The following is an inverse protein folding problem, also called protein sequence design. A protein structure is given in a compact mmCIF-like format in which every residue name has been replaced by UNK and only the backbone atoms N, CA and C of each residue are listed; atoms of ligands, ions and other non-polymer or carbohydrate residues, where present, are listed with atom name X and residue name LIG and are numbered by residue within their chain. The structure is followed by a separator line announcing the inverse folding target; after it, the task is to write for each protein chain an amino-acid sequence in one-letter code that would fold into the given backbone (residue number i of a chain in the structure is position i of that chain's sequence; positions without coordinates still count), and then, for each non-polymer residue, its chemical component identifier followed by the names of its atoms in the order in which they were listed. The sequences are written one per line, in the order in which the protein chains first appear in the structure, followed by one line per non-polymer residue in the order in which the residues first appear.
data_IF_575860017614
#
_entry.id   IF_575860017614
#
_cell.length_a   1.000
_cell.length_b   1.000
_cell.length_c   1.000
_cell.angle_alpha   90.00
_cell.angle_beta   90.00
_cell.angle_gamma   90.00
#
_symmetry.space_group_name_H-M   'P 1'
#
loop_
_entity.id
_entity.type
_entity.pdbx_description
1 polymer ?
#
# COMPACT_ATOMS: atom_id res chain seq x y z
N UNK A 1 -2.94 -7.90 -17.95
CA UNK A 1 -1.89 -6.71 -17.58
C UNK A 1 -0.64 -6.95 -18.01
N UNK A 2 0.12 -8.38 -17.79
CA UNK A 2 1.49 -9.13 -18.06
C UNK A 2 2.24 -8.43 -19.12
N UNK A 3 1.17 -8.56 -20.11
CA UNK A 3 1.57 -8.43 -21.74
C UNK A 3 1.75 -6.99 -21.91
N UNK A 4 1.15 -5.96 -21.47
CA UNK A 4 1.38 -4.63 -21.95
C UNK A 4 2.28 -4.20 -20.83
N UNK A 5 2.98 -4.85 -19.81
CA UNK A 5 4.03 -4.39 -19.28
C UNK A 5 5.44 -4.66 -19.86
N UNK A 6 6.24 -3.91 -18.92
CA UNK A 6 7.96 -4.14 -19.25
C UNK A 6 8.29 -5.14 -18.39
N UNK A 7 8.07 -4.34 -16.95
CA UNK A 7 8.67 -5.61 -15.39
C UNK A 7 7.66 -5.88 -14.71
N UNK A 8 7.57 -6.91 -13.89
CA UNK A 8 6.81 -7.23 -12.70
C UNK A 8 7.66 -5.63 -11.75
N UNK A 9 6.24 -5.60 -10.63
CA UNK A 9 6.97 -4.44 -10.10
C UNK A 9 6.55 -5.81 -8.59
N UNK A 10 7.53 -6.17 -8.09
CA UNK A 10 7.35 -7.45 -7.25
C UNK A 10 6.98 -5.76 -5.86
N UNK A 11 8.34 -5.77 -5.43
CA UNK A 11 8.61 -5.51 -3.92
C UNK A 11 9.84 -4.53 -3.46
N UNK A 12 9.56 -3.88 -2.55
CA UNK A 12 10.91 -3.39 -2.24
C UNK A 12 11.07 -2.81 -0.58
N UNK A 13 12.27 -2.82 -0.11
CA UNK A 13 12.62 -2.34 1.25
C UNK A 13 13.07 -3.52 2.03
N UNK A 14 12.62 -4.07 3.29
CA UNK A 14 13.12 -4.75 3.82
C UNK A 14 11.75 -5.75 4.16
N UNK A 15 12.38 -7.15 3.30
CA UNK A 15 11.40 -8.04 4.00
C UNK A 15 11.18 -8.84 4.73
N UNK A 16 12.01 -8.53 5.83
CA UNK A 16 11.61 -8.82 7.35
C UNK A 16 10.87 -7.51 7.96
N UNK A 17 10.79 -6.69 7.60
CA UNK A 17 9.81 -5.50 8.38
C UNK A 17 8.36 -5.63 9.05
N UNK A 18 8.23 -5.08 9.94
CA UNK A 18 7.44 -5.32 10.89
C UNK A 18 5.70 -4.80 9.88
N UNK A 19 6.38 -3.32 9.60
CA UNK A 19 5.29 -2.95 8.37
C UNK A 19 5.36 -3.34 6.98
N UNK A 20 3.95 -3.77 5.93
CA UNK A 20 3.96 -4.09 4.84
C UNK A 20 3.25 -2.55 4.01
N UNK A 21 3.58 -1.89 3.24
CA UNK A 21 2.79 -0.91 2.70
C UNK A 21 2.52 -1.77 1.29
N UNK A 22 1.17 -1.36 0.91
CA UNK A 22 0.69 -1.84 0.05
C UNK A 22 -0.11 -1.10 -1.10
N UNK A 23 0.31 -0.30 -2.30
CA UNK A 23 -0.54 0.40 -2.80
C UNK A 23 -0.82 -0.26 -4.24
N UNK A 24 -1.43 0.61 -5.26
CA UNK A 24 -2.53 0.24 -5.92
C UNK A 24 -2.07 -0.41 -7.06
N UNK A 25 -1.46 0.02 -8.16
CA UNK A 25 -0.15 -0.49 -9.06
C UNK A 25 0.61 0.26 -9.90
N UNK A 26 1.73 -0.47 -10.49
CA UNK A 26 2.60 0.41 -11.25
C UNK A 26 2.27 1.17 -11.68
N UNK A 27 2.86 2.61 -11.69
CA UNK A 27 2.81 3.59 -13.38
C UNK A 27 3.93 3.44 -14.16
N UNK A 28 3.90 3.92 -15.12
CA UNK A 28 4.95 4.08 -16.36
C UNK A 28 6.41 4.06 -15.65
N UNK A 29 6.90 4.89 -14.36
CA UNK A 29 8.24 4.85 -14.38
C UNK A 29 8.16 3.86 -13.37
N UNK A 30 7.79 3.13 -12.47
CA UNK A 30 7.64 2.10 -11.96
C UNK A 30 7.89 0.70 -13.07
N UNK A 31 7.00 0.61 -13.63
CA UNK A 31 6.78 -0.13 -14.81
C UNK A 31 8.83 -0.15 -15.13
N UNK A 32 9.39 1.08 -15.88
CA UNK A 32 10.53 1.27 -16.12
C UNK A 32 11.74 0.63 -14.99
N UNK A 33 11.76 1.15 -14.11
CA UNK A 33 12.49 0.90 -13.31
C UNK A 33 12.64 -0.38 -12.48
N UNK A 34 11.32 -0.91 -12.27
CA UNK A 34 11.26 -2.25 -11.34
C UNK A 34 10.77 -2.14 -9.74
N UNK A 35 10.66 -0.99 -9.50
CA UNK A 35 10.75 -0.78 -8.40
C UNK A 35 9.17 0.20 -8.11
N UNK A 36 8.72 -0.50 -6.55
CA UNK A 36 7.62 0.27 -6.43
C UNK A 36 7.74 2.12 -6.00
N UNK A 37 6.87 3.14 -5.92
CA UNK A 37 7.06 3.78 -5.74
C UNK A 37 8.29 4.90 -5.91
N UNK A 38 8.12 5.36 -7.20
CA UNK A 38 9.09 6.44 -8.47
C UNK A 38 8.78 7.94 -8.05
N UNK A 39 9.81 8.79 -8.59
CA UNK A 39 9.83 10.07 -9.09
C UNK A 39 9.10 11.06 -7.67
N UNK A 40 7.79 11.72 -8.56
CA UNK A 40 6.99 12.44 -7.32
C UNK A 40 6.35 12.17 -6.79
N UNK A 41 5.73 10.64 -7.00
CA UNK A 41 5.09 9.70 -5.76
C UNK A 41 5.67 9.11 -4.82
N UNK A 42 6.98 8.88 -5.16
CA UNK A 42 7.68 8.08 -4.47
C UNK A 42 8.77 9.14 -3.41
N UNK A 43 8.96 10.37 -3.80
CA UNK A 43 9.35 11.58 -2.92
C UNK A 43 8.06 11.99 -2.06
N UNK A 44 6.74 11.75 -2.64
CA UNK A 44 5.93 12.03 -1.23
C UNK A 44 5.60 10.91 -0.11
N UNK A 45 5.30 10.35 -1.15
CA UNK A 45 5.57 8.39 0.13
C UNK A 45 6.77 8.59 1.22
N UNK A 46 8.17 9.16 0.60
CA UNK A 46 9.30 9.02 1.80
C UNK A 46 9.12 10.18 2.83
N UNK A 47 8.66 11.91 2.49
CA UNK A 47 8.07 12.52 2.97
C UNK A 47 7.21 12.23 4.36
N UNK A 48 5.97 11.54 3.53
CA UNK A 48 5.13 11.04 4.30
C UNK A 48 5.42 10.13 5.46
N UNK A 49 6.55 8.82 5.48
CA UNK A 49 6.61 8.22 6.19
C UNK A 49 8.32 8.60 7.47
N UNK A 50 9.09 9.70 6.70
CA UNK A 50 10.23 10.43 7.48
C UNK A 50 9.20 11.83 8.49
N UNK A 51 8.00 11.81 8.27
CA UNK A 51 7.05 12.22 9.27
C UNK A 51 6.60 11.82 10.72
N UNK A 52 7.11 10.59 10.41
CA UNK A 52 6.33 9.54 12.06
C UNK A 52 8.13 8.73 12.08
N UNK A 53 9.34 8.98 11.55
CA UNK A 53 10.25 8.88 11.61
C UNK A 53 10.47 7.44 10.95
N UNK A 54 10.14 7.02 9.84
CA UNK A 54 9.77 6.24 9.20
C UNK A 54 11.33 6.27 8.14
N UNK A 55 11.68 5.63 8.40
CA UNK A 55 12.75 5.23 6.55
C UNK A 55 12.27 3.99 5.74
N UNK A 56 12.10 4.23 4.66
CA UNK A 56 11.78 3.70 3.36
C UNK A 56 12.43 2.41 3.36
N UNK A 57 13.60 2.36 3.89
CA UNK A 57 14.20 0.99 3.67
C UNK A 57 13.83 0.19 4.99
N UNK A 58 13.09 0.22 6.02
CA UNK A 58 12.73 -0.09 7.14
C UNK A 58 11.51 -1.05 6.68
N UNK A 59 11.25 -0.81 6.14
CA UNK A 59 9.65 -1.42 5.66
C UNK A 59 9.33 -1.71 5.11
N UNK A 60 8.73 -2.96 4.27
CA UNK A 60 8.16 -3.62 2.96
C UNK A 60 7.24 -2.74 2.06
N UNK A 61 7.77 -2.40 1.06
CA UNK A 61 6.61 -1.80 0.18
C UNK A 61 6.26 -2.62 -1.35
N UNK A 62 5.08 -2.46 -1.56
CA UNK A 62 4.48 -3.38 -2.78
C UNK A 62 3.15 -2.97 -3.50
N UNK A 63 2.40 -3.57 -4.41
CA UNK A 63 1.11 -3.53 -5.07
C UNK A 63 0.35 -4.32 -4.97
N UNK A 64 -0.79 -3.72 -4.86
CA UNK A 64 -2.23 -5.04 -4.63
C UNK A 64 -2.12 -5.76 -6.38
N UNK A 65 -1.82 -4.82 -7.06
CA UNK A 65 -1.26 -5.62 -8.82
C UNK A 65 0.46 -5.43 -9.31
N UNK A 66 1.08 -6.08 -9.56
CA UNK A 66 2.38 -6.19 -10.06
C UNK A 66 2.43 -5.77 -11.16
N UNK A 67 1.74 -5.66 -12.11
CA UNK A 67 1.78 -4.98 -13.28
C UNK A 67 1.37 -3.87 -13.63
N UNK A 68 2.49 -2.79 -13.97
CA UNK A 68 1.47 -1.85 -14.92
C UNK A 68 0.23 -2.25 -15.68
N UNK A 69 -1.12 -1.13 -15.29
CA UNK A 69 -2.44 -1.24 -16.55
C UNK A 69 -1.83 -0.45 -17.88
N UNK A 70 -2.46 -1.19 -18.55
CA UNK A 70 -2.50 -0.38 -19.99
C UNK A 70 -2.63 1.41 -19.96
N UNK A 71 -2.05 2.36 -20.30
CA UNK A 71 -2.34 3.67 -20.23
C UNK A 71 -2.62 4.18 -19.16
N UNK A 72 -1.88 3.60 -17.77
CA UNK A 72 -2.39 4.09 -16.68
C UNK A 72 -3.66 3.97 -16.26
N UNK A 73 -4.63 3.47 -16.72
CA UNK A 73 -6.10 3.28 -16.77
C UNK A 73 -6.19 2.49 -15.38
N UNK A 74 -7.15 2.72 -14.13
CA UNK A 74 -7.58 2.23 -13.08
C UNK A 74 -7.59 0.38 -13.85
N UNK A 75 -7.49 -0.31 -12.56
CA UNK A 75 -7.41 -1.55 -12.42
C UNK A 75 -8.61 -1.88 -12.82
N UNK A 76 -9.11 -2.94 -13.90
CA UNK A 76 -10.65 -3.48 -13.38
C UNK A 76 -10.94 -4.44 -12.24
N UNK A 77 -12.38 -4.59 -12.06
CA UNK A 77 -12.70 -5.25 -11.04
C UNK A 77 -12.18 -6.91 -10.71
N UNK A 78 -11.77 -7.30 -12.38
CA UNK A 78 -11.92 -8.85 -12.48
C UNK A 78 -10.04 -9.16 -12.49
N UNK A 79 -9.82 -7.52 -12.52
CA UNK A 79 -8.43 -7.83 -12.83
C UNK A 79 -7.62 -7.80 -11.05
N UNK A 80 -8.28 -6.69 -9.93
CA UNK A 80 -7.84 -6.78 -8.91
C UNK A 80 -8.48 -8.27 -8.08
N UNK A 81 -9.49 -8.72 -8.65
CA UNK A 81 -9.72 -10.40 -8.64
C UNK A 81 -8.91 -10.88 -8.06
N UNK A 82 -8.41 -11.09 -9.63
CA UNK A 82 -6.88 -12.39 -10.42
C UNK A 82 -6.18 -12.05 -9.27
N UNK A 83 -5.64 -10.82 -8.93
CA UNK A 83 -4.19 -10.74 -7.82
C UNK A 83 -4.70 -10.66 -6.81
N UNK A 84 -5.59 -10.69 -6.06
CA UNK A 84 -6.14 -11.07 -4.68
C UNK A 84 -5.58 -11.69 -4.18
N UNK A 85 -5.72 -12.96 -4.63
CA UNK A 85 -5.00 -14.49 -3.74
C UNK A 85 -3.33 -14.22 -3.74
N UNK A 86 -2.83 -13.58 -4.70
CA UNK A 86 -1.46 -13.40 -5.34
C UNK A 86 -1.21 -12.21 -4.02
N UNK A 87 -2.17 -11.53 -3.66
CA UNK A 87 -1.43 -10.85 -3.18
C UNK A 87 -1.84 -11.00 -1.00
N UNK A 88 -2.87 -11.60 -0.98
CA UNK A 88 -2.86 -12.85 0.44
C UNK A 88 -1.76 -13.33 0.67
N UNK A 89 -1.26 -14.31 -0.63
CA UNK A 89 -0.16 -15.20 -0.13
C UNK A 89 1.09 -14.38 0.14
N UNK A 90 1.34 -13.22 -0.88
CA UNK A 90 2.36 -12.17 -0.38
C UNK A 90 2.67 -11.95 1.01
N UNK A 91 0.75 -11.11 1.21
CA UNK A 91 1.08 -10.44 2.77
C UNK A 91 1.37 -11.84 4.20
N UNK A 92 1.26 -12.93 3.78
CA UNK A 92 1.26 -14.58 4.68
C UNK A 92 2.75 -14.40 4.60
N UNK A 93 3.78 -14.23 3.08
CA UNK A 93 5.22 -14.48 3.26
C UNK A 93 5.65 -13.45 3.65
N UNK A 94 5.26 -12.14 3.77
CA UNK A 94 5.82 -11.68 4.78
C UNK A 94 5.72 -11.36 5.74
N UNK A 95 4.63 -12.21 6.49
CA UNK A 95 3.88 -11.70 7.68
C UNK A 95 4.42 -10.62 8.28
N UNK A 96 3.84 -9.13 8.30
CA UNK A 96 4.19 -8.46 8.80
C UNK A 96 3.10 -7.93 10.58
N UNK A 97 3.29 -7.04 10.87
CA UNK A 97 2.84 -6.85 12.26
C UNK A 97 1.75 -6.14 12.16
N UNK A 98 1.92 -4.94 11.06
CA UNK A 98 1.05 -4.27 10.58
C UNK A 98 0.79 -4.26 8.98
N UNK A 99 -0.25 -3.89 8.59
CA UNK A 99 -0.70 -3.39 6.93
C UNK A 99 -1.29 -2.33 6.93
N UNK A 100 -0.27 -2.06 5.73
CA UNK A 100 -1.34 -0.03 5.82
C UNK A 100 -1.71 -0.16 3.55
N UNK A 101 -2.80 0.31 3.71
CA UNK A 101 -3.89 -0.02 1.89
C UNK A 101 -3.34 1.24 2.07
N UNK A 102 -2.39 1.63 1.01
CA UNK A 102 -2.64 3.27 -0.04
C UNK A 102 -3.78 3.05 -1.12
N UNK A 103 -4.78 3.51 -0.80
CA UNK A 103 -6.10 3.40 -1.90
C UNK A 103 -6.60 3.12 -2.20
N UNK A 104 -7.69 3.17 -2.96
CA UNK A 104 -9.14 2.16 -2.78
C UNK A 104 -9.33 0.88 -3.83
N UNK A 105 -7.83 0.82 -4.56
CA UNK A 105 -7.62 -0.52 -5.20
C UNK A 105 -7.15 -1.31 -4.48
N UNK A 106 -6.21 -0.63 -3.77
CA UNK A 106 -5.73 -1.60 -2.74
C UNK A 106 -6.67 -2.34 -1.58
N UNK A 107 -7.65 -1.53 -0.77
CA UNK A 107 -8.80 -1.50 -0.19
C UNK A 107 -9.55 -2.74 -1.14
N UNK A 108 -10.00 -2.65 -2.32
CA UNK A 108 -11.04 -3.44 -2.87
C UNK A 108 -10.20 -4.81 -2.65
N UNK A 109 -8.77 -4.82 -3.58
CA UNK A 109 -8.06 -5.66 -3.17
C UNK A 109 -7.93 -6.65 -2.05
N UNK A 110 -8.02 -6.35 -0.95
CA UNK A 110 -8.39 -7.31 0.46
C UNK A 110 -9.42 -7.28 1.15
N UNK A 111 -10.20 -6.11 0.80
CA UNK A 111 -11.70 -6.29 1.37
C UNK A 111 -12.51 -6.62 0.74
N UNK A 112 -12.70 -6.80 -0.62
CA UNK A 112 -13.60 -6.72 -1.69
C UNK A 112 -15.01 -6.20 -1.40
N UNK A 113 -15.11 -4.57 -0.81
CA UNK A 113 -16.16 -3.80 0.03
C UNK A 113 -16.53 -2.80 -1.20
N UNK A 114 -17.27 -2.00 -1.39
CA UNK A 114 -17.97 -1.04 -1.74
C UNK A 114 -17.78 -0.28 -1.36
N UNK A 115 -17.37 0.24 0.29
CA UNK A 115 -16.84 0.92 0.80
C UNK A 115 -16.45 2.18 -0.13
N UNK A 116 -16.33 3.64 0.54
CA UNK A 116 -15.88 4.72 0.13
C UNK A 116 -14.57 4.74 0.62
N UNK A 117 -13.10 4.99 0.25
CA UNK A 117 -12.20 5.16 1.21
C UNK A 117 -12.20 6.44 1.90
N UNK A 118 -13.07 7.62 1.47
CA UNK A 118 -13.14 8.63 2.26
C UNK A 118 -13.61 8.23 3.58
N UNK A 119 -14.32 7.12 3.82
CA UNK A 119 -15.17 6.73 5.20
C UNK A 119 -14.73 5.48 5.77
N UNK A 120 -13.50 5.17 5.13
CA UNK A 120 -13.01 4.55 5.82
C UNK A 120 -11.84 4.11 6.24
N UNK A 121 -10.74 5.16 5.41
CA UNK A 121 -9.62 6.08 6.00
C UNK A 121 -9.52 5.81 7.04
N UNK A 122 -8.07 5.76 7.48
CA UNK A 122 -7.33 6.06 8.88
C UNK A 122 -8.26 5.10 10.29
N UNK A 123 -9.48 3.99 10.12
CA UNK A 123 -9.72 3.13 11.16
C UNK A 123 -8.99 1.96 10.88
N UNK A 124 -8.60 1.12 12.37
CA UNK A 124 -7.92 -0.06 12.30
C UNK A 124 -8.58 -0.93 12.11
N UNK A 125 -8.77 -2.05 11.37
CA UNK A 125 -9.52 -3.26 10.86
C UNK A 125 -8.69 -3.74 11.26
N UNK A 126 -9.26 -5.34 11.09
CA UNK A 126 -8.25 -6.77 10.89
C UNK A 126 -8.90 -7.86 9.76
N UNK A 127 -7.33 -8.19 9.32
CA UNK A 127 -8.13 -9.78 8.33
C UNK A 127 -7.38 -10.86 8.54
N UNK A 128 -7.99 -11.86 8.30
CA UNK A 128 -7.16 -13.27 9.05
C UNK A 128 -6.72 -13.85 7.80
N UNK A 129 -5.58 -14.50 7.94
CA UNK A 129 -5.01 -15.15 6.66
C UNK A 129 -4.15 -16.22 7.53
N UNK A 130 -4.48 -17.44 6.73
CA UNK A 130 -3.69 -18.49 7.33
C UNK A 130 -3.67 -18.63 8.66
N UNK A 131 -5.03 -18.31 9.33
CA UNK A 131 -5.14 -18.53 10.97
C UNK A 131 -4.40 -17.31 11.99
N UNK A 132 -4.24 -16.46 11.13
CA UNK A 132 -3.58 -15.40 11.74
C UNK A 132 -4.00 -13.80 11.47
N UNK A 133 -4.02 -13.37 12.24
CA UNK A 133 -4.67 -11.96 12.55
C UNK A 133 -3.99 -10.87 12.30
N UNK A 134 -3.90 -9.88 11.23
CA UNK A 134 -3.55 -8.89 10.98
C UNK A 134 -4.10 -7.67 11.14
N UNK A 135 -3.28 -6.46 11.86
CA UNK A 135 -4.17 -5.06 11.78
C UNK A 135 -3.99 -4.60 10.69
N UNK A 136 -4.74 -3.70 10.23
CA UNK A 136 -4.76 -2.99 8.91
C UNK A 136 -5.28 -1.78 8.88
N UNK A 137 -4.99 -0.79 8.39
CA UNK A 137 -5.67 0.24 7.98
C UNK A 137 -5.54 1.18 6.51
N UNK A 138 -6.40 1.67 6.22
CA UNK A 138 -6.72 1.81 4.45
C UNK A 138 -5.79 3.25 4.67
N UNK A 139 -5.38 4.30 3.91
CA UNK A 139 -5.15 5.57 3.56
C UNK A 139 -5.17 6.60 2.21
N UNK A 140 -5.09 7.36 1.87
CA UNK A 140 -5.15 7.73 0.28
C UNK A 140 -3.62 7.66 -0.20
N UNK A 141 -3.46 7.33 -1.20
CA UNK A 141 -2.51 7.11 -2.12
C UNK A 141 -1.50 8.30 -2.67
N UNK A 142 -0.23 8.48 -2.46
CA UNK A 142 0.33 9.39 -2.68
C UNK A 142 0.51 10.38 -3.62
N UNK A 143 -0.30 9.16 -5.28
CA UNK A 143 -1.14 10.04 -5.94
C UNK A 143 -1.95 10.42 -6.02
N UNK A 144 -3.21 9.97 -5.46
CA UNK A 144 -4.00 10.96 -4.99
C UNK A 144 -4.17 12.09 -4.25
N UNK A 145 -2.97 12.02 -3.38
CA UNK A 145 -2.33 13.84 -2.58
C UNK A 145 -1.60 14.60 -3.33
N UNK A 146 -1.32 14.31 -4.58
CA UNK A 146 -0.85 15.23 -5.39
C UNK A 146 -1.67 15.49 -6.51
N UNK A 147 -3.01 14.67 -6.70
CA UNK A 147 -3.83 15.79 -7.33
C UNK A 147 -4.88 16.37 -6.67
N UNK A 148 -4.73 15.84 -5.33
CA UNK A 148 -5.93 17.29 -4.29
C UNK A 148 -4.89 16.98 -3.26
N UNK A 149 -3.81 17.97 -3.49
CA UNK A 149 -3.25 18.37 -2.09
C UNK A 149 -3.80 19.02 -0.71
N UNK A 150 -5.00 19.55 -0.84
CA UNK A 150 -6.07 19.60 0.21
C UNK A 150 -6.15 18.60 0.99
N UNK A 151 -6.10 17.27 0.43
CA UNK A 151 -6.54 16.05 1.47
C UNK A 151 -5.16 15.37 2.51
N UNK A 152 -4.34 16.34 2.41
CA UNK A 152 -3.15 15.69 3.39
C UNK A 152 -2.98 15.80 4.59
N UNK A 153 -4.31 16.83 4.61
CA UNK A 153 -4.61 16.95 6.13
C UNK A 153 -5.28 15.43 6.74
N UNK A 154 -5.86 14.74 6.18
CA UNK A 154 -6.34 13.59 6.58
C UNK A 154 -5.52 12.47 6.53
N UNK A 155 -4.39 12.58 5.29
CA UNK A 155 -3.40 11.66 5.71
C UNK A 155 -2.22 11.84 6.74
N UNK A 156 -2.56 12.56 7.27
CA UNK A 156 -1.43 13.26 8.46
C UNK A 156 -2.18 12.47 9.38
N UNK A 157 -3.53 12.50 9.99
CA UNK A 157 -4.19 12.45 11.04
C UNK A 157 -4.03 10.48 10.76
N UNK A 158 -3.93 9.60 9.72
CA UNK A 158 -3.49 8.69 9.26
C UNK A 158 -2.29 7.73 9.88
N UNK A 159 -1.50 8.92 9.76
CA UNK A 159 0.08 8.84 9.67
C UNK A 159 0.19 9.07 11.21
N UNK A 160 -0.25 9.80 11.96
CA UNK A 160 -0.09 9.75 13.55
C UNK A 160 -1.02 8.19 14.18
N UNK A 161 -2.15 8.15 13.60
CA UNK A 161 -2.93 6.81 14.08
C UNK A 161 -1.43 5.60 13.90
N UNK A 162 -1.13 5.78 12.54
CA UNK A 162 -0.14 4.75 12.59
C UNK A 162 1.14 4.58 13.26
N UNK A 163 1.37 5.62 13.92
CA UNK A 163 2.47 6.17 14.78
C UNK A 163 2.29 5.58 16.19
N UNK A 164 1.22 5.73 16.76
CA UNK A 164 0.33 5.21 17.88
C UNK A 164 0.40 4.02 17.65
N UNK A 165 -0.13 3.17 16.50
CA UNK A 165 -0.30 1.76 16.42
C UNK A 165 1.62 1.21 16.87
N UNK A 166 2.12 1.64 16.20
CA UNK A 166 3.47 0.99 15.99
C UNK A 166 4.11 1.20 17.89
N UNK A 167 3.69 1.94 18.39
CA UNK A 167 4.24 2.08 20.04
C UNK A 167 3.17 1.25 20.61
N UNK A 168 1.88 1.16 20.07
CA UNK A 168 0.80 0.44 21.12
C UNK A 168 1.73 -1.20 21.21
N UNK A 169 1.63 -1.48 19.86
CA UNK A 169 2.60 -2.72 19.84
C UNK A 169 4.08 -2.92 20.01
N UNK A 170 4.76 -1.86 20.79
CA UNK A 170 5.87 -2.07 21.35
C UNK A 170 6.96 -2.55 19.68
N UNK A 171 6.64 -1.91 18.42
CA UNK A 171 7.60 -2.61 17.40
C UNK A 171 8.39 -1.79 17.63
N UNK A 172 9.64 -1.91 17.11
CA UNK A 172 11.01 -1.40 16.94
C UNK A 172 11.32 -1.10 15.73
N UNK A 173 11.57 0.16 15.21
CA UNK A 173 12.02 0.47 13.59
C UNK A 173 12.86 1.95 13.46
#
# INVERSE_FOLDING_TARGET
LKMNSKNIVMGDGNVDGSIMLIGEAPGLLEDKVGKPFQGDVGSLLNKMLLAINIKREKIYITYALNFRPPEDRKPLGHEIRKYSEFLKEHISIIDPKIIILMGSTAMEAVFRSNEKISETRGKWKEIILKNKTYPIMVTFSPSYLLRFPDKKKFSWEDLKNLRQKIRDLKINI
#
